data_IF_956194112285
#
_entry.id   IF_956194112285
#
_cell.length_a   1.000
_cell.length_b   1.000
_cell.length_c   1.000
_cell.angle_alpha   90.00
_cell.angle_beta   90.00
_cell.angle_gamma   90.00
#
_symmetry.space_group_name_H-M   'P 1'
#
loop_
_entity.id
_entity.type
_entity.pdbx_description
1 polymer ?
#
# COMPACT_ATOMS: atom_id res chain seq x y z
N UNK A 1 -21.29 5.24 14.23
CA UNK A 1 -20.61 5.34 12.54
C UNK A 1 -21.70 4.99 12.19
N UNK A 2 -22.23 5.49 10.85
CA UNK A 2 -23.02 4.61 9.82
C UNK A 2 -21.86 3.73 8.76
N UNK A 3 -22.33 2.96 7.87
CA UNK A 3 -21.48 2.61 6.99
C UNK A 3 -20.93 3.47 5.94
N UNK A 4 -22.23 4.26 5.73
CA UNK A 4 -22.29 4.71 4.53
C UNK A 4 -21.24 6.51 4.23
N UNK A 5 -21.04 7.15 6.15
CA UNK A 5 -20.08 7.69 5.89
C UNK A 5 -19.10 7.69 6.03
N UNK A 6 -18.57 6.52 6.08
CA UNK A 6 -17.13 5.99 5.97
C UNK A 6 -17.11 5.84 4.82
N UNK A 7 -18.07 5.09 3.59
CA UNK A 7 -17.71 5.37 2.15
C UNK A 7 -17.82 6.87 1.92
N UNK A 8 -18.47 7.65 2.02
CA UNK A 8 -18.41 9.24 1.71
C UNK A 8 -17.06 9.84 1.69
N UNK A 9 -16.70 9.74 3.47
CA UNK A 9 -15.23 10.12 3.61
C UNK A 9 -13.87 9.40 2.71
N UNK A 10 -14.26 7.94 2.58
CA UNK A 10 -13.05 7.99 1.70
C UNK A 10 -13.20 8.28 0.22
N UNK A 11 -14.58 8.26 -0.06
CA UNK A 11 -14.57 8.70 -1.83
C UNK A 11 -14.37 9.96 -1.53
N UNK A 12 -14.34 11.31 -0.70
CA UNK A 12 -13.94 12.49 -0.88
C UNK A 12 -12.35 12.26 -1.20
N UNK A 13 -11.66 11.72 0.30
CA UNK A 13 -10.23 11.45 0.36
C UNK A 13 -9.26 11.22 -0.45
N UNK A 14 -10.12 10.01 -1.63
CA UNK A 14 -9.68 9.63 -2.95
C UNK A 14 -9.31 10.79 -3.65
N UNK A 15 -10.64 10.99 -4.28
CA UNK A 15 -10.74 12.01 -5.01
C UNK A 15 -10.03 13.65 -4.95
N UNK A 16 -9.90 13.62 -3.81
CA UNK A 16 -8.56 14.31 -3.28
C UNK A 16 -7.25 14.37 -3.56
N UNK A 17 -7.04 13.17 -2.71
CA UNK A 17 -5.51 12.60 -3.77
C UNK A 17 -5.46 12.37 -5.05
N UNK A 18 -6.86 11.92 -5.80
CA UNK A 18 -6.11 11.76 -7.09
C UNK A 18 -6.40 13.17 -7.65
N UNK A 19 -6.64 14.67 -7.58
CA UNK A 19 -6.96 15.77 -7.91
C UNK A 19 -5.65 16.07 -7.93
N UNK A 20 -4.81 16.24 -7.05
CA UNK A 20 -3.50 16.39 -6.73
C UNK A 20 -2.49 15.35 -7.76
N UNK A 21 -2.69 13.86 -8.61
CA UNK A 21 -2.05 13.22 -8.96
C UNK A 21 -2.41 13.39 -10.24
N UNK A 22 -3.68 13.76 -10.52
CA UNK A 22 -3.78 14.60 -11.49
C UNK A 22 -3.01 15.92 -12.32
N UNK A 23 -2.90 17.08 -11.19
CA UNK A 23 -2.11 18.11 -11.15
C UNK A 23 -0.58 17.34 -11.64
N UNK A 24 -0.35 16.60 -11.02
CA UNK A 24 1.24 16.27 -11.15
C UNK A 24 1.19 14.92 -11.52
N UNK A 25 1.32 14.30 -12.85
CA UNK A 25 1.69 12.99 -13.53
C UNK A 25 2.34 12.59 -13.10
N UNK A 26 3.65 13.02 -12.79
CA UNK A 26 5.33 12.55 -12.54
C UNK A 26 4.70 11.30 -11.00
N UNK A 27 3.73 11.90 -10.63
CA UNK A 27 3.14 10.79 -9.41
C UNK A 27 2.48 9.34 -9.60
N UNK A 28 2.07 9.32 -10.82
CA UNK A 28 1.89 8.20 -12.02
C UNK A 28 2.91 7.79 -12.16
N UNK A 29 3.97 8.22 -12.64
CA UNK A 29 5.48 7.34 -12.97
C UNK A 29 5.81 6.74 -12.08
N UNK A 30 6.23 7.30 -10.47
CA UNK A 30 6.69 6.05 -9.44
C UNK A 30 5.75 5.03 -9.65
N UNK A 31 4.74 4.78 -9.55
CA UNK A 31 3.59 3.92 -9.44
C UNK A 31 4.11 2.81 -10.48
N UNK A 32 4.27 3.36 -11.44
CA UNK A 32 3.83 2.73 -13.11
C UNK A 32 5.33 1.88 -12.73
N UNK A 33 7.03 2.53 -12.19
CA UNK A 33 8.00 2.23 -12.00
C UNK A 33 8.03 1.15 -10.97
N UNK A 34 7.29 1.39 -10.23
CA UNK A 34 7.34 0.37 -8.67
C UNK A 34 6.49 -0.85 -9.44
N UNK A 35 5.42 -0.91 -10.09
CA UNK A 35 5.04 -1.52 -10.37
C UNK A 35 5.63 -3.06 -11.63
N UNK A 36 6.32 -2.45 -12.87
CA UNK A 36 6.95 -2.57 -13.74
C UNK A 36 8.36 -3.26 -13.06
N UNK A 37 9.22 -2.47 -11.64
CA UNK A 37 10.11 -3.27 -11.53
C UNK A 37 10.15 -4.25 -10.57
N UNK A 38 8.74 -4.45 -10.09
CA UNK A 38 8.43 -5.34 -8.87
C UNK A 38 7.81 -6.84 -9.89
N UNK A 39 7.12 -6.43 -10.76
CA UNK A 39 6.90 -7.50 -11.71
C UNK A 39 8.14 -8.33 -12.82
N UNK A 40 8.84 -7.19 -12.57
CA UNK A 40 10.42 -7.97 -13.33
C UNK A 40 11.25 -8.49 -12.29
N UNK A 41 11.20 -8.16 -10.54
CA UNK A 41 11.74 -9.08 -10.24
C UNK A 41 11.38 -10.26 -10.00
N UNK A 42 9.96 -10.07 -9.87
CA UNK A 42 9.08 -11.74 -9.61
C UNK A 42 9.23 -12.67 -10.89
N UNK A 43 9.21 -12.23 -12.55
CA UNK A 43 9.45 -13.05 -13.24
C UNK A 43 11.02 -13.37 -13.69
N UNK A 44 11.81 -12.77 -12.88
CA UNK A 44 13.62 -12.80 -12.58
C UNK A 44 13.79 -14.03 -11.52
N UNK A 45 13.38 -14.03 -10.28
CA UNK A 45 13.12 -14.87 -9.67
C UNK A 45 12.41 -16.26 -10.06
N UNK A 46 11.15 -16.57 -11.06
CA UNK A 46 10.93 -17.51 -12.10
C UNK A 46 11.93 -18.23 -12.81
N UNK A 47 13.06 -17.35 -13.52
CA UNK A 47 13.50 -18.08 -14.72
C UNK A 47 14.03 -19.39 -14.49
N UNK A 48 15.11 -19.43 -13.35
CA UNK A 48 15.63 -20.56 -12.89
C UNK A 48 15.05 -21.65 -12.95
N UNK A 49 14.06 -21.78 -12.51
CA UNK A 49 12.68 -22.98 -12.17
C UNK A 49 12.14 -23.27 -14.12
N UNK A 50 11.81 -22.44 -14.54
CA UNK A 50 11.40 -22.44 -15.62
C UNK A 50 12.36 -22.51 -16.89
N UNK A 51 13.84 -22.91 -16.71
CA UNK A 51 14.89 -23.24 -17.24
C UNK A 51 15.58 -24.42 -16.74
N UNK A 52 14.43 -25.28 -15.89
CA UNK A 52 14.50 -26.60 -15.76
C UNK A 52 16.19 -26.35 -14.42
N UNK A 53 16.90 -25.72 -14.18
CA UNK A 53 18.45 -25.34 -13.68
C UNK A 53 18.50 -26.70 -12.49
N UNK A 54 19.18 -27.43 -12.29
CA UNK A 54 19.58 -28.41 -11.57
C UNK A 54 19.50 -28.19 -9.48
N UNK A 55 19.51 -26.69 -9.28
CA UNK A 55 19.61 -26.57 -8.24
C UNK A 55 18.06 -26.24 -7.91
N UNK A 56 17.06 -25.74 -8.89
CA UNK A 56 15.58 -25.58 -8.38
C UNK A 56 15.03 -26.29 -7.80
N UNK A 57 14.89 -27.67 -8.17
CA UNK A 57 14.06 -28.99 -7.63
C UNK A 57 14.46 -29.77 -7.29
N UNK A 58 14.31 -30.06 -6.26
CA UNK A 58 15.06 -31.81 -6.03
C UNK A 58 14.29 -32.76 -6.73
N UNK A 59 15.19 -34.45 -6.54
CA UNK A 59 13.98 -35.62 -7.27
C UNK A 59 12.78 -35.70 -7.06
N UNK A 60 12.50 -35.23 -5.95
CA UNK A 60 10.79 -35.34 -5.31
C UNK A 60 9.80 -34.28 -5.76
N UNK A 61 10.44 -33.15 -6.96
CA UNK A 61 9.65 -32.21 -7.57
C UNK A 61 9.81 -31.39 -6.31
N UNK A 62 10.52 -31.10 -5.00
CA UNK A 62 10.30 -30.12 -4.09
C UNK A 62 11.04 -28.91 -4.22
N UNK A 63 10.73 -27.96 -4.12
CA UNK A 63 12.02 -26.87 -4.20
C UNK A 63 12.95 -26.79 -3.24
N UNK A 64 14.26 -26.28 -3.54
CA UNK A 64 15.81 -26.89 -2.94
C UNK A 64 16.09 -25.73 -2.09
N UNK A 65 16.62 -26.09 -0.73
CA UNK A 65 16.88 -24.82 -0.05
C UNK A 65 17.50 -23.80 -0.28
N UNK A 66 18.31 -23.81 -1.81
CA UNK A 66 19.11 -23.13 -2.27
C UNK A 66 18.41 -22.44 -2.99
N UNK A 67 16.67 -22.81 -3.67
CA UNK A 67 15.93 -22.00 -4.38
C UNK A 67 15.09 -21.09 -3.57
N UNK A 68 14.88 -21.63 -2.58
CA UNK A 68 14.23 -21.27 -1.36
C UNK A 68 14.61 -19.74 -0.87
N UNK A 69 15.69 -20.06 -0.62
CA UNK A 69 16.34 -18.69 -0.28
C UNK A 69 16.90 -17.44 -1.28
N UNK A 70 16.97 -17.69 -3.35
CA UNK A 70 16.76 -17.32 -4.01
C UNK A 70 15.53 -16.01 -4.04
N UNK A 71 14.33 -17.58 -3.99
CA UNK A 71 12.94 -17.21 -3.74
C UNK A 71 12.65 -15.77 -2.84
N UNK A 72 13.64 -16.26 -1.48
CA UNK A 72 13.02 -14.97 -0.45
C UNK A 72 13.65 -13.59 -0.80
N UNK A 73 14.80 -14.21 -1.40
CA UNK A 73 15.58 -12.62 -1.19
C UNK A 73 15.08 -11.82 -2.56
N UNK A 74 14.48 -12.53 -3.37
CA UNK A 74 13.66 -12.09 -4.99
C UNK A 74 12.50 -11.12 -3.62
N UNK A 75 12.07 -11.55 -3.12
CA UNK A 75 10.44 -11.30 -2.63
C UNK A 75 11.16 -10.18 -1.38
N UNK A 76 12.20 -10.19 -1.09
CA UNK A 76 12.85 -9.23 -0.17
C UNK A 76 12.96 -7.86 -0.97
N UNK A 77 13.49 -8.10 -2.06
CA UNK A 77 14.10 -6.92 -3.25
C UNK A 77 12.46 -6.82 -4.15
N UNK A 78 11.78 -7.20 -3.99
CA UNK A 78 10.13 -6.55 -4.26
C UNK A 78 9.82 -5.56 -3.34
N UNK A 79 9.97 -5.93 -1.92
CA UNK A 79 9.44 -5.31 -0.95
C UNK A 79 10.11 -4.16 -0.43
N UNK A 80 11.81 -3.90 -1.04
CA UNK A 80 12.69 -2.99 -1.21
C UNK A 80 11.95 -2.06 -2.16
N UNK A 81 11.64 -2.74 -3.85
CA UNK A 81 11.55 -1.63 -4.80
C UNK A 81 10.30 -0.92 -4.46
N UNK A 82 9.06 -1.38 -3.57
CA UNK A 82 8.15 -0.80 -3.77
C UNK A 82 7.86 0.03 -2.41
N UNK A 83 8.84 0.02 -1.96
CA UNK A 83 9.13 1.01 -0.46
C UNK A 83 9.99 2.18 -0.83
N UNK A 84 11.05 1.85 -1.42
CA UNK A 84 11.69 3.03 -2.41
C UNK A 84 10.44 4.15 -3.15
N UNK A 85 9.95 2.94 -3.97
CA UNK A 85 8.97 4.38 -4.93
C UNK A 85 7.77 4.69 -4.14
N UNK A 86 7.36 4.45 -3.13
CA UNK A 86 6.50 4.27 -2.07
C UNK A 86 7.10 6.11 -1.32
N UNK A 87 8.24 5.83 -1.58
CA UNK A 87 9.42 6.95 -1.01
C UNK A 87 9.30 7.98 -1.83
N UNK A 88 9.42 8.03 -2.73
CA UNK A 88 9.62 8.94 -3.68
C UNK A 88 8.57 10.09 -4.34
N UNK A 89 7.26 8.63 -3.80
CA UNK A 89 5.86 8.90 -4.13
C UNK A 89 5.29 10.42 -3.13
N UNK A 90 5.80 9.61 -1.88
CA UNK A 90 5.49 10.16 -0.41
C UNK A 90 6.24 11.79 -0.68
N UNK A 91 7.24 11.34 -0.93
CA UNK A 91 8.16 12.71 -0.97
C UNK A 91 7.77 13.92 -1.79
N UNK A 92 7.24 13.92 -3.31
CA UNK A 92 7.30 14.81 -3.97
C UNK A 92 5.58 14.96 -3.88
N UNK A 93 4.76 13.92 -3.34
CA UNK A 93 3.15 14.51 -2.88
C UNK A 93 3.25 15.50 -1.94
N UNK A 94 4.37 15.59 -0.60
CA UNK A 94 4.10 16.09 0.21
C UNK A 94 4.76 17.56 -0.35
N UNK A 95 6.04 17.70 -1.59
CA UNK A 95 6.33 19.04 -1.59
C UNK A 95 4.85 19.60 -2.67
N UNK A 96 4.41 18.90 -3.06
CA UNK A 96 3.63 19.69 -3.88
C UNK A 96 2.29 19.92 -2.89
N UNK A 97 1.97 19.41 -2.20
CA UNK A 97 0.89 19.54 -0.87
C UNK A 97 1.07 20.66 -0.47
N UNK A 98 2.37 20.93 -0.32
CA UNK A 98 3.24 21.92 1.03
C UNK A 98 3.26 23.61 -0.55
N UNK A 99 2.62 23.53 -1.41
CA UNK A 99 2.39 24.25 -2.58
C UNK A 99 3.84 24.36 -3.27
N UNK A 100 4.63 23.64 -2.86
CA UNK A 100 5.87 23.65 -3.90
C UNK A 100 5.05 23.10 -5.94
N UNK A 101 5.98 23.53 -6.33
CA UNK A 101 5.71 22.56 -8.29
C UNK A 101 7.18 21.49 -8.30
N UNK A 102 7.11 19.95 -7.86
CA UNK A 102 8.14 19.06 -7.80
C UNK A 102 8.33 18.61 -8.87
N UNK A 103 9.47 17.87 -9.46
CA UNK A 103 9.65 17.43 -10.72
C UNK A 103 9.77 16.11 -10.11
N UNK A 104 10.02 15.04 -11.44
CA UNK A 104 10.17 13.93 -11.16
C UNK A 104 11.42 13.05 -10.24
N UNK A 105 12.70 14.13 -10.67
CA UNK A 105 13.94 14.36 -9.54
C UNK A 105 13.97 15.21 -8.18
N UNK A 106 12.71 15.39 -7.96
CA UNK A 106 12.70 15.77 -6.35
C UNK A 106 12.38 14.66 -5.62
N UNK A 107 11.29 13.63 -5.57
CA UNK A 107 10.75 12.61 -5.36
C UNK A 107 12.16 11.77 -5.65
N UNK A 108 12.42 11.21 -6.54
CA UNK A 108 13.85 10.46 -6.37
C UNK A 108 14.90 10.85 -5.86
N UNK A 109 15.78 12.14 -5.37
CA UNK A 109 16.87 12.50 -5.30
C UNK A 109 16.31 12.20 -3.35
N UNK A 110 14.60 12.26 -3.14
CA UNK A 110 14.36 12.40 -1.98
C UNK A 110 14.71 11.29 -1.19
N UNK A 111 13.98 10.22 -1.96
CA UNK A 111 14.48 8.65 -1.40
C UNK A 111 15.55 8.16 -1.38
N UNK A 112 16.35 8.58 -2.72
CA UNK A 112 17.34 8.33 -2.65
C UNK A 112 18.82 8.68 -1.57
N UNK A 113 18.73 10.17 -1.57
CA UNK A 113 19.55 10.42 -0.40
C UNK A 113 19.08 9.11 1.31
N UNK A 114 18.50 8.30 1.37
CA UNK A 114 17.88 7.77 2.55
C UNK A 114 17.69 6.69 2.13
N UNK A 115 18.55 5.95 0.60
CA UNK A 115 18.26 4.52 0.10
C UNK A 115 18.55 3.59 1.25
N UNK A 116 19.74 4.13 2.37
CA UNK A 116 19.96 3.29 3.11
C UNK A 116 19.32 2.68 4.51
N UNK A 117 18.43 3.31 4.49
CA UNK A 117 17.28 3.14 5.59
C UNK A 117 15.89 2.87 4.84
N UNK A 118 16.12 2.93 3.47
CA UNK A 118 14.38 2.08 2.84
C UNK A 118 14.57 0.76 2.54
N UNK A 119 16.30 0.49 2.26
CA UNK A 119 16.48 -0.84 2.18
C UNK A 119 16.35 -1.76 3.49
N UNK A 120 16.61 -1.14 4.70
CA UNK A 120 16.50 -2.17 6.10
C UNK A 120 14.99 -2.37 5.84
N UNK A 121 14.38 -1.01 5.83
CA UNK A 121 12.86 -0.60 6.27
C UNK A 121 12.44 -1.79 5.06
N UNK A 122 13.01 -1.97 3.45
CA UNK A 122 11.85 -2.62 2.84
C UNK A 122 11.96 -4.18 3.44
N UNK A 123 13.57 -4.61 4.24
CA UNK A 123 13.73 -6.02 4.09
C UNK A 123 12.57 -6.52 5.82
N UNK A 124 12.62 -5.01 6.42
CA UNK A 124 11.45 -5.25 7.92
C UNK A 124 10.32 -5.11 7.00
N UNK A 125 9.92 -4.29 6.46
CA UNK A 125 8.25 -4.77 6.12
C UNK A 125 8.13 -5.92 5.31
N UNK A 126 8.98 -6.06 4.54
CA UNK A 126 8.87 -7.80 3.95
C UNK A 126 8.31 -9.00 4.58
N UNK A 127 9.64 -8.74 5.30
CA UNK A 127 9.37 -10.06 6.55
C UNK A 127 8.41 -10.17 7.46
N UNK A 128 7.50 -8.55 8.09
CA UNK A 128 6.28 -8.69 8.76
C UNK A 128 5.18 -8.68 7.60
N UNK A 129 5.40 -8.65 6.54
CA UNK A 129 4.34 -9.25 5.44
C UNK A 129 4.23 -10.46 5.05
N UNK A 130 5.32 -11.78 5.29
CA UNK A 130 5.79 -12.62 4.94
C UNK A 130 5.31 -13.42 6.63
N UNK A 131 5.37 -12.92 7.65
CA UNK A 131 4.90 -13.17 8.82
C UNK A 131 3.39 -13.25 8.96
N UNK A 132 2.68 -12.11 8.45
CA UNK A 132 1.59 -11.60 8.42
C UNK A 132 0.85 -13.47 7.52
N UNK A 133 1.27 -13.18 6.14
CA UNK A 133 0.87 -14.05 5.30
C UNK A 133 1.10 -15.37 6.08
N UNK A 134 1.81 -16.10 6.78
CA UNK A 134 2.29 -17.04 7.43
C UNK A 134 1.16 -17.45 8.62
N UNK A 135 0.78 -16.30 9.47
CA UNK A 135 -0.14 -16.32 10.14
C UNK A 135 -1.69 -17.06 9.64
N UNK A 136 -1.70 -16.10 8.12
CA UNK A 136 -2.98 -16.20 7.28
C UNK A 136 -3.28 -17.61 7.14
N UNK A 137 -2.22 -18.18 6.43
CA UNK A 137 -2.22 -19.85 5.94
C UNK A 137 -2.04 -20.86 6.85
N UNK A 138 -1.52 -20.83 8.41
CA UNK A 138 -1.55 -21.86 9.17
C UNK A 138 -3.77 -21.21 10.15
N UNK A 139 -3.86 -20.40 9.56
CA UNK A 139 -5.26 -20.29 10.23
C UNK A 139 -6.22 -20.95 8.91
N UNK A 140 -5.81 -20.62 8.38
CA UNK A 140 -6.92 -21.73 7.28
C UNK A 140 -7.00 -22.90 7.13
N UNK A 141 -4.96 -23.95 7.56
CA UNK A 141 -5.47 -25.15 7.53
C UNK A 141 -5.65 -25.58 8.80
N UNK A 142 -5.65 -25.18 9.78
CA UNK A 142 -5.97 -25.78 10.83
C UNK A 142 -6.94 -26.21 11.66
N UNK A 143 -8.26 -25.73 11.14
CA UNK A 143 -9.55 -26.08 11.74
C UNK A 143 -11.21 -25.94 10.93
N UNK A 144 -11.62 -27.02 10.83
CA UNK A 144 -12.96 -26.78 10.87
C UNK A 144 -13.44 -26.09 11.74
N UNK A 145 -14.55 -25.45 11.49
CA UNK A 145 -15.20 -24.59 12.95
C UNK A 145 -15.18 -23.35 12.98
N UNK A 146 -15.45 -22.21 14.57
CA UNK A 146 -15.47 -21.59 14.61
C UNK A 146 -13.89 -20.55 15.22
N UNK A 147 -12.79 -21.88 15.39
CA UNK A 147 -11.62 -21.52 15.11
C UNK A 147 -10.74 -20.56 14.26
N UNK A 148 -11.74 -20.92 12.94
CA UNK A 148 -11.36 -19.71 11.71
C UNK A 148 -12.05 -18.69 11.58
N UNK A 149 -12.76 -18.08 12.35
CA UNK A 149 -12.97 -16.91 12.47
C UNK A 149 -12.21 -16.32 13.68
N UNK A 150 -12.46 -16.89 14.69
CA UNK A 150 -11.30 -16.72 15.34
C UNK A 150 -9.39 -16.21 15.46
N UNK A 151 -9.28 -17.18 13.89
CA UNK A 151 -7.58 -16.46 13.79
C UNK A 151 -7.73 -15.40 12.65
N UNK A 152 -9.07 -15.21 11.47
CA UNK A 152 -9.32 -14.02 11.07
C UNK A 152 -9.10 -12.82 11.19
N UNK A 153 -9.49 -12.65 12.90
CA UNK A 153 -10.06 -11.33 13.78
C UNK A 153 -8.48 -11.39 14.38
N UNK A 154 -7.60 -12.31 14.54
CA UNK A 154 -6.59 -12.22 14.99
C UNK A 154 -5.68 -11.39 14.21
N UNK A 155 -5.63 -11.95 12.87
CA UNK A 155 -5.08 -11.70 11.52
C UNK A 155 -5.07 -10.20 11.26
N UNK A 156 -6.70 -9.66 11.40
CA UNK A 156 -7.15 -8.31 10.75
C UNK A 156 -6.69 -7.61 12.06
N UNK A 157 -6.84 -8.10 13.13
CA UNK A 157 -5.99 -7.11 14.36
C UNK A 157 -4.68 -6.99 14.04
N UNK A 158 -3.78 -7.85 14.28
CA UNK A 158 -2.59 -7.77 13.85
C UNK A 158 -2.18 -7.12 12.19
N UNK A 159 -2.60 -7.20 11.01
CA UNK A 159 -2.50 -6.35 10.26
C UNK A 159 -3.04 -4.72 10.45
N UNK A 160 -4.04 -4.43 11.20
CA UNK A 160 -4.47 -3.06 11.51
C UNK A 160 -3.46 -2.70 12.40
N UNK A 161 -2.98 -3.64 13.45
CA UNK A 161 -1.62 -2.74 14.70
C UNK A 161 -0.40 -2.08 13.78
N UNK A 162 -0.08 -3.66 12.88
CA UNK A 162 0.88 -3.17 12.17
C UNK A 162 0.86 -1.58 11.12
N UNK A 163 -0.11 -1.83 10.47
CA UNK A 163 -0.29 -0.41 9.76
C UNK A 163 -0.86 0.86 10.37
N UNK A 164 -1.34 1.17 11.69
CA UNK A 164 -1.18 1.81 12.74
C UNK A 164 0.08 2.38 13.02
N UNK A 165 1.25 1.78 13.24
CA UNK A 165 2.67 1.75 13.59
C UNK A 165 3.31 2.25 12.60
N UNK A 166 2.48 1.59 11.28
CA UNK A 166 3.95 1.97 10.70
C UNK A 166 2.96 3.27 9.64
N UNK A 167 2.12 3.65 9.46
CA UNK A 167 1.22 5.23 8.83
C UNK A 167 2.01 6.32 8.39
N UNK A 168 2.97 6.52 9.44
CA UNK A 168 3.63 7.68 9.09
C UNK A 168 5.23 7.12 9.22
N UNK A 169 5.78 5.96 8.64
CA UNK A 169 6.81 5.54 9.07
C UNK A 169 7.77 6.45 7.94
N UNK A 170 7.23 6.18 6.31
CA UNK A 170 7.89 7.13 5.51
C UNK A 170 8.03 7.94 5.51
N UNK A 171 6.95 8.99 5.81
CA UNK A 171 7.15 10.43 5.83
C UNK A 171 8.48 10.70 7.05
N UNK A 172 8.46 9.79 7.97
CA UNK A 172 9.43 10.08 9.19
C UNK A 172 11.29 9.73 8.34
N UNK A 173 10.86 8.57 7.73
CA UNK A 173 12.27 8.19 7.28
C UNK A 173 12.91 9.34 6.17
N UNK A 174 11.94 9.63 5.01
CA UNK A 174 12.36 10.03 4.28
C UNK A 174 12.16 12.09 3.65
N UNK A 175 11.53 12.36 4.63
CA UNK A 175 10.68 13.87 4.93
C UNK A 175 11.81 14.49 6.07
N UNK A 176 11.62 14.00 7.23
CA UNK A 176 12.36 14.61 8.71
C UNK A 176 13.63 13.66 8.57
N UNK A 177 14.06 12.64 7.42
CA UNK A 177 15.49 12.05 8.08
C UNK A 177 15.89 11.23 9.02
N UNK A 178 15.08 10.59 10.00
CA UNK A 178 15.04 10.27 11.01
C UNK A 178 15.02 8.65 10.79
N UNK A 179 16.45 7.66 11.74
CA UNK A 179 16.35 6.77 11.70
C UNK A 179 15.09 5.47 12.01
N UNK A 180 15.31 4.53 11.59
CA UNK A 180 14.43 3.39 11.97
C UNK A 180 13.86 3.29 13.23
N UNK A 181 14.60 3.30 14.14
CA UNK A 181 14.03 3.07 15.36
C UNK A 181 12.94 4.58 16.12
N UNK A 182 13.77 5.61 15.46
CA UNK A 182 13.30 7.29 15.82
C UNK A 182 11.46 7.72 14.73
N UNK A 183 11.96 7.02 13.71
CA UNK A 183 10.56 7.07 12.75
C UNK A 183 9.19 5.94 13.47
N UNK A 184 10.02 4.96 13.52
CA UNK A 184 8.60 3.74 13.92
C UNK A 184 8.02 4.96 15.54
N UNK A 185 9.08 5.08 16.26
CA UNK A 185 8.33 5.89 17.32
C UNK A 185 7.54 7.28 17.38
N UNK A 186 7.85 7.66 16.59
CA UNK A 186 7.85 8.78 15.83
C UNK A 186 6.25 8.93 15.31
N UNK A 187 5.88 7.78 14.20
CA UNK A 187 5.06 7.18 13.59
C UNK A 187 3.83 6.71 14.68
N UNK A 188 4.34 5.87 15.43
CA UNK A 188 3.15 5.58 16.69
C UNK A 188 2.75 6.82 17.08
N UNK A 189 3.59 7.75 17.82
CA UNK A 189 3.23 9.13 18.71
C UNK A 189 2.15 9.78 17.69
N UNK A 190 2.42 10.10 16.51
CA UNK A 190 2.13 10.93 16.11
C UNK A 190 0.26 10.33 15.16
N UNK A 191 0.16 8.79 15.38
CA UNK A 191 -0.67 8.58 15.10
C UNK A 191 -1.75 8.56 16.21
N UNK A 192 -1.46 7.95 17.31
CA UNK A 192 -2.33 7.99 18.76
C UNK A 192 -2.62 9.35 18.94
N UNK A 193 -1.75 10.06 19.09
CA UNK A 193 -1.96 11.93 18.94
C UNK A 193 -3.33 12.17 17.99
N UNK A 194 -2.87 11.85 16.64
CA UNK A 194 -4.45 12.34 16.08
C UNK A 194 -5.31 11.26 15.58
N UNK A 195 -5.20 10.24 15.82
CA UNK A 195 -6.34 9.68 15.84
C UNK A 195 -6.84 8.44 17.28
N UNK A 196 -5.67 8.48 18.35
CA UNK A 196 -5.71 7.64 19.43
C UNK A 196 -7.69 7.47 19.82
N UNK A 197 -8.39 8.51 19.78
CA UNK A 197 -9.90 8.34 20.70
C UNK A 197 -10.35 7.99 19.51
N UNK A 198 -10.37 8.59 18.31
CA UNK A 198 -11.24 8.16 17.20
C UNK A 198 -10.85 7.64 16.59
N UNK A 199 -10.56 6.30 16.37
CA UNK A 199 -9.70 5.34 15.56
C UNK A 199 -10.36 5.19 14.26
N UNK A 200 -11.96 5.06 14.43
CA UNK A 200 -13.12 4.77 13.78
C UNK A 200 -13.05 5.64 12.33
N UNK A 201 -12.49 6.47 12.34
CA UNK A 201 -11.88 7.47 11.46
C UNK A 201 -11.12 7.36 9.98
N UNK A 202 -10.40 6.04 9.83
CA UNK A 202 -9.58 4.89 9.12
C UNK A 202 -9.91 5.29 7.47
N UNK A 203 -8.90 5.80 6.81
CA UNK A 203 -8.78 6.25 5.46
C UNK A 203 -9.88 5.15 4.38
N UNK A 204 -10.94 5.55 4.39
CA UNK A 204 -12.12 4.56 3.37
C UNK A 204 -11.72 4.80 1.97
N UNK A 205 -10.50 4.77 1.99
CA UNK A 205 -10.00 4.44 0.37
C UNK A 205 -9.61 2.97 0.64
N UNK A 206 -9.31 2.11 1.23
CA UNK A 206 -9.17 0.65 1.13
C UNK A 206 -10.27 0.06 0.77
N UNK A 207 -11.82 0.90 1.43
CA UNK A 207 -12.98 0.46 1.67
C UNK A 207 -13.23 0.50 0.05
N UNK A 208 -13.09 1.77 -0.61
CA UNK A 208 -13.56 2.22 -2.14
C UNK A 208 -12.71 1.16 -2.93
N UNK A 209 -11.50 1.29 -2.44
CA UNK A 209 -10.66 0.25 -3.81
C UNK A 209 -11.51 -1.39 -3.41
N UNK A 210 -11.59 -1.91 -2.61
CA UNK A 210 -12.09 -2.91 -2.40
C UNK A 210 -13.78 -3.31 -2.98
N UNK A 211 -14.39 -1.82 -3.08
CA UNK A 211 -15.81 -2.10 -3.79
C UNK A 211 -15.74 -2.38 -5.14
N UNK A 212 -14.63 -0.98 -5.85
CA UNK A 212 -14.49 -1.15 -7.39
C UNK A 212 -13.69 -2.54 -7.44
N UNK A 213 -12.82 -3.16 -6.87
CA UNK A 213 -11.98 -4.44 -6.92
C UNK A 213 -13.12 -5.71 -7.34
N UNK A 214 -13.67 -5.66 -6.08
CA UNK A 214 -15.18 -6.39 -6.41
C UNK A 214 -16.19 -6.17 -7.76
N UNK A 215 -16.09 -5.22 -8.04
CA UNK A 215 -16.90 -5.34 -9.21
C UNK A 215 -16.46 -5.13 -10.37
N UNK A 216 -14.80 -5.25 -10.87
CA UNK A 216 -14.00 -5.92 -11.59
C UNK A 216 -13.76 -7.15 -11.69
N UNK A 217 -14.20 -7.55 -10.83
CA UNK A 217 -14.04 -9.06 -10.37
C UNK A 217 -15.14 -10.05 -10.94
N UNK A 218 -15.97 -9.48 -10.57
CA UNK A 218 -17.34 -10.00 -11.03
C UNK A 218 -17.55 -9.93 -12.52
N UNK A 219 -17.25 -8.34 -12.80
CA UNK A 219 -17.45 -8.37 -14.74
C UNK A 219 -16.26 -9.01 -15.33
N UNK A 220 -15.03 -9.59 -14.19
CA UNK A 220 -13.95 -10.56 -15.39
C UNK A 220 -14.71 -11.85 -15.05
N UNK A 221 -15.35 -11.91 -14.24
CA UNK A 221 -15.88 -13.77 -14.24
C UNK A 221 -16.68 -14.20 -15.44
N UNK A 222 -17.47 -13.26 -15.40
CA UNK A 222 -18.73 -13.08 -16.31
C UNK A 222 -18.63 -12.49 -18.12
N UNK A 223 -17.69 -11.90 -17.90
CA UNK A 223 -16.74 -12.00 -19.04
C UNK A 223 -15.86 -13.52 -19.86
N UNK A 224 -15.29 -13.64 -19.01
CA UNK A 224 -14.78 -14.87 -18.96
C UNK A 224 -15.73 -16.03 -19.50
N UNK A 225 -16.47 -16.13 -18.67
CA UNK A 225 -17.48 -17.35 -18.76
C UNK A 225 -18.74 -17.09 -19.98
N UNK A 226 -19.02 -15.82 -20.53
CA UNK A 226 -20.03 -15.49 -21.48
C UNK A 226 -18.96 -15.54 -23.01
N UNK A 227 -17.43 -15.62 -23.18
CA UNK A 227 -16.37 -15.55 -23.83
C UNK A 227 -16.60 -16.80 -23.92
N UNK A 228 -16.65 -17.82 -23.17
CA UNK A 228 -16.07 -18.89 -23.78
C UNK A 228 -14.79 -19.54 -23.84
N UNK A 229 -14.27 -19.88 -25.35
CA UNK A 229 -13.05 -20.27 -25.60
C UNK A 229 -12.20 -18.97 -26.08
N UNK A 230 -13.02 -17.76 -25.96
CA UNK A 230 -12.76 -16.42 -26.29
C UNK A 230 -12.46 -15.48 -24.76
N UNK A 231 -12.08 -16.74 -23.12
CA UNK A 231 -12.39 -16.60 -22.38
C UNK A 231 -10.92 -15.29 -21.79
N UNK A 232 -9.99 -15.35 -22.42
CA UNK A 232 -8.95 -14.82 -22.45
C UNK A 232 -8.64 -13.67 -22.63
N UNK A 233 -9.55 -12.85 -23.41
CA UNK A 233 -10.14 -11.77 -23.61
C UNK A 233 -10.79 -10.86 -22.06
N UNK A 234 -11.11 -11.64 -21.24
CA UNK A 234 -11.86 -11.49 -20.35
C UNK A 234 -10.50 -11.18 -19.20
N UNK A 235 -10.11 -12.05 -19.21
CA UNK A 235 -8.83 -12.08 -18.12
C UNK A 235 -7.75 -11.27 -18.05
N UNK A 236 -7.62 -10.81 -19.53
CA UNK A 236 -6.86 -9.62 -19.93
C UNK A 236 -7.25 -8.71 -19.86
N UNK A 237 -8.41 -7.97 -19.74
CA UNK A 237 -9.18 -6.97 -19.50
C UNK A 237 -9.37 -6.58 -18.12
N UNK A 238 -9.90 -7.80 -18.01
CA UNK A 238 -10.14 -7.72 -15.84
C UNK A 238 -8.52 -7.80 -15.15
N UNK A 239 -7.62 -8.10 -15.66
CA UNK A 239 -6.09 -7.68 -15.35
C UNK A 239 -5.89 -6.39 -16.04
N UNK A 240 -5.95 -5.91 -16.30
CA UNK A 240 -5.87 -4.38 -16.54
C UNK A 240 -6.32 -3.47 -15.91
N UNK A 241 -7.47 -3.66 -15.83
CA UNK A 241 -8.37 -2.98 -15.01
C UNK A 241 -8.26 -2.80 -13.36
N UNK A 242 -7.53 -4.23 -13.33
CA UNK A 242 -7.68 -4.22 -11.34
C UNK A 242 -6.06 -3.44 -11.34
N UNK A 243 -4.72 -3.93 -12.51
CA UNK A 243 -3.35 -3.04 -12.62
C UNK A 243 -4.08 -1.50 -12.39
N UNK A 244 -4.73 -0.98 -12.94
CA UNK A 244 -5.07 0.36 -13.38
C UNK A 244 -6.03 0.84 -11.95
N UNK A 245 -6.33 -0.30 -11.15
CA UNK A 245 -7.32 0.30 -10.27
C UNK A 245 -5.95 0.41 -8.78
N UNK A 246 -5.15 -0.70 -8.85
CA UNK A 246 -4.00 -0.62 -7.48
C UNK A 246 -2.73 0.63 -8.06
N UNK A 247 -2.55 0.73 -9.45
CA UNK A 247 -2.36 1.80 -9.15
C UNK A 247 -2.53 3.03 -9.00
N UNK A 248 -3.94 3.49 -9.12
CA UNK A 248 -4.68 4.63 -9.19
C UNK A 248 -5.29 4.29 -6.84
N UNK A 249 -5.18 3.50 -6.70
CA UNK A 249 -5.12 3.14 -5.26
C UNK A 249 -3.81 3.40 -4.19
N UNK A 250 -2.74 2.69 -4.44
CA UNK A 250 -1.28 3.16 -4.14
C UNK A 250 -0.79 4.46 -3.88
N UNK A 251 -1.24 5.27 -5.38
CA UNK A 251 -1.20 7.03 -5.53
C UNK A 251 -2.18 7.61 -4.74
N UNK A 252 -3.41 7.16 -4.84
CA UNK A 252 -4.06 8.13 -3.88
C UNK A 252 -3.85 7.81 -2.05
N UNK A 253 -3.37 6.96 -1.92
CA UNK A 253 -2.73 6.20 -0.46
C UNK A 253 -1.47 7.11 -0.10
N UNK A 254 -0.77 6.94 -0.93
CA UNK A 254 0.55 7.75 -0.33
C UNK A 254 0.51 9.32 -0.73
N UNK A 255 -0.22 9.77 -1.32
CA UNK A 255 -1.00 10.94 -1.19
C UNK A 255 -1.39 11.25 -0.18
N UNK A 256 -2.85 10.70 -0.01
CA UNK A 256 -3.06 10.57 1.75
C UNK A 256 -2.19 10.61 2.97
N UNK A 257 -1.51 9.83 2.81
CA UNK A 257 -0.25 9.67 3.61
C UNK A 257 -0.17 11.00 3.89
N UNK A 258 0.54 11.78 2.93
CA UNK A 258 1.71 13.02 2.90
C UNK A 258 0.45 13.91 3.89
N UNK A 259 -1.05 14.15 2.88
CA UNK A 259 -1.77 15.36 3.30
C UNK A 259 -1.94 15.26 4.72
N UNK A 260 -2.52 13.78 5.39
CA UNK A 260 -2.73 13.26 6.57
C UNK A 260 -1.24 13.67 7.46
N UNK A 261 0.14 13.85 6.86
CA UNK A 261 1.44 14.00 7.56
C UNK A 261 1.40 15.48 8.21
N UNK A 262 0.87 16.02 6.90
CA UNK A 262 0.64 17.52 7.47
C UNK A 262 -0.16 17.99 8.12
N UNK A 263 -1.37 17.45 7.97
CA UNK A 263 -2.50 17.68 9.02
C UNK A 263 -1.89 17.71 10.57
N UNK A 264 -1.13 17.12 10.97
CA UNK A 264 -1.07 16.20 12.07
C UNK A 264 0.06 16.92 12.43
N UNK A 265 1.14 17.79 11.90
CA UNK A 265 2.12 18.60 12.15
C UNK A 265 0.93 20.01 12.37
N UNK A 266 0.60 20.61 11.15
CA UNK A 266 0.14 21.40 11.46
C UNK A 266 -1.23 22.12 11.60
N UNK A 267 -2.08 20.65 12.08
CA UNK A 267 -3.95 20.84 12.31
C UNK A 267 -4.32 21.36 11.10
N UNK A 268 -3.84 21.66 9.72
CA UNK A 268 -4.81 22.46 9.01
C UNK A 268 -4.40 21.16 7.68
N UNK A 269 -5.63 20.91 6.98
CA UNK A 269 -5.24 19.97 5.55
C UNK A 269 -4.54 21.07 4.48
N UNK A 270 -4.04 20.53 3.63
CA UNK A 270 -3.14 21.00 2.36
C UNK A 270 -4.14 22.28 1.80
N UNK A 271 -3.48 23.41 1.36
CA UNK A 271 -4.08 24.42 0.78
C UNK A 271 -5.13 24.06 -0.68
N UNK A 272 -4.20 22.65 -1.16
CA UNK A 272 -4.88 22.00 -2.42
C UNK A 272 -5.76 20.99 -1.68
N UNK A 273 -6.81 20.85 -0.59
CA UNK A 273 -7.88 20.26 -0.17
C UNK A 273 -8.68 21.00 0.65
N UNK A 274 -8.19 22.49 0.70
CA UNK A 274 -8.93 23.66 1.69
C UNK A 274 -9.71 24.27 0.03
N UNK A 275 -8.92 24.16 -1.19
CA UNK A 275 -9.56 24.68 -2.00
C UNK A 275 -10.83 24.15 -2.60
N UNK A 276 -10.45 22.23 -2.42
CA UNK A 276 -11.89 21.36 -3.11
C UNK A 276 -12.55 21.34 -1.92
N UNK A 277 -13.12 21.75 -0.31
CA UNK A 277 -14.10 21.95 -0.05
C UNK A 277 -13.50 21.11 1.10
N UNK A 278 -11.78 20.75 1.62
CA UNK A 278 -11.75 20.59 2.88
C UNK A 278 -10.86 21.53 3.75
N UNK A 279 -12.20 22.34 3.60
CA UNK A 279 -11.08 22.92 4.90
C UNK A 279 -11.34 22.98 6.58
N UNK A 280 -11.67 21.96 6.98
CA UNK A 280 -11.55 21.32 8.39
C UNK A 280 -11.81 19.68 8.06
N UNK A 281 -11.04 19.13 8.54
CA UNK A 281 -11.15 17.50 8.57
C UNK A 281 -11.95 17.34 9.83
N UNK A 282 -12.94 17.73 10.07
CA UNK A 282 -13.80 17.04 10.97
C UNK A 282 -14.04 15.71 11.70
N UNK A 283 -12.88 15.53 12.19
CA UNK A 283 -13.92 14.21 13.27
C UNK A 283 -14.85 14.42 14.14
N UNK A 284 -15.59 13.66 14.02
CA UNK A 284 -17.11 13.78 14.71
C UNK A 284 -16.04 13.54 16.70
N UNK A 285 -15.96 14.58 17.16
CA UNK A 285 -16.12 14.52 18.48
C UNK A 285 -17.19 14.55 18.92
N UNK A 286 -17.40 13.13 19.67
CA UNK A 286 -18.84 12.91 20.36
C UNK A 286 -19.29 14.09 20.60
N UNK A 287 -20.61 14.33 19.75
CA UNK A 287 -21.74 15.45 20.50
C UNK A 287 -21.93 14.83 22.09
N UNK A 288 -21.07 15.88 22.88
CA UNK A 288 -21.40 15.97 24.44
C UNK A 288 -23.14 16.03 24.25
N UNK A 289 -23.55 14.90 24.54
CA UNK A 289 -24.98 14.53 25.57
C UNK A 289 -24.41 15.22 26.81
#
# INVERSE_FOLDING_TARGET
>A
MGFFDTIGRGWKMSKLSMSVVRKDGELMVYVLLSGILSVGAMVAVGIPQALEQSWTTTSSGEMTPAYMAFVFSGYMMVSIIVTFWNSALIANAHIRLSGGDPSFGDGFSAAFKRIHIIIIWGIIAGTVGLLLKMLSNAGKNSRSGGGAALAMVIQIIGAAIWWMLTFFMIPHMVIEGKGIGDSMRSSKKMFFKTWGENISSGLGIGLITFLFGAIIVVATIVMVTVLGSMGYIGLIIGGLAIAVLIMWSSAAEQVAVAALYIYSKTGKMPQLYQEMGVKEYTFPTKTTA
#
